data_IF_340545673813
#
_entry.id   IF_340545673813
#
_cell.length_a   1.000
_cell.length_b   1.000
_cell.length_c   1.000
_cell.angle_alpha   90.00
_cell.angle_beta   90.00
_cell.angle_gamma   90.00
#
_symmetry.space_group_name_H-M   'P 1'
#
loop_
_entity.id
_entity.type
_entity.pdbx_description
1 polymer ?
#
# COMPACT_ATOMS: atom_id res chain seq x y z
N UNK A 1 -10.28 -8.07 -1.86
CA UNK A 1 -10.27 -8.19 0.11
C UNK A 1 -10.74 -7.08 0.18
N UNK A 2 -9.43 -5.38 -0.28
CA UNK A 2 -10.14 -4.22 0.74
C UNK A 2 -11.38 -3.60 0.19
N UNK A 3 -11.60 -3.47 -1.31
CA UNK A 3 -13.01 -2.83 -1.59
C UNK A 3 -13.93 -4.00 -1.34
N UNK A 4 -13.86 -5.19 -0.87
CA UNK A 4 -14.79 -5.87 -0.20
C UNK A 4 -15.80 -5.56 1.68
N UNK A 5 -14.12 -5.34 1.64
CA UNK A 5 -14.49 -4.73 3.23
C UNK A 5 -15.25 -3.37 3.23
N UNK A 6 -15.00 -2.56 2.47
CA UNK A 6 -15.38 -1.38 2.03
C UNK A 6 -17.06 -1.07 1.97
N UNK A 7 -17.43 -2.40 0.66
CA UNK A 7 -18.78 -2.40 0.26
C UNK A 7 -19.40 -2.83 1.98
N UNK A 8 -18.68 -4.45 2.62
CA UNK A 8 -19.62 -4.61 3.55
C UNK A 8 -19.39 -3.90 4.87
N UNK A 9 -18.96 -2.30 4.84
CA UNK A 9 -18.53 -1.47 5.94
C UNK A 9 -20.08 -0.70 5.57
N UNK A 10 -19.96 -0.20 4.35
CA UNK A 10 -21.31 0.74 3.74
C UNK A 10 -22.73 0.07 3.05
N UNK A 11 -22.48 -0.93 2.93
CA UNK A 11 -23.84 -1.84 2.28
C UNK A 11 -25.44 -1.19 2.55
N UNK A 12 -25.16 -1.20 4.09
CA UNK A 12 -26.63 -1.14 4.99
C UNK A 12 -26.47 0.37 5.40
N UNK A 13 -25.80 1.03 4.92
CA UNK A 13 -26.17 2.80 5.13
C UNK A 13 -27.21 3.19 4.70
N UNK A 14 -27.74 4.26 5.69
CA UNK A 14 -28.66 4.80 4.68
C UNK A 14 -28.87 6.14 4.14
N UNK A 15 -29.49 6.86 3.61
CA UNK A 15 -28.97 8.07 2.36
C UNK A 15 -28.78 9.05 3.22
N UNK A 16 -29.66 8.95 4.49
CA UNK A 16 -29.16 10.13 5.48
C UNK A 16 -27.77 10.14 6.22
N UNK A 17 -27.15 8.60 6.11
CA UNK A 17 -25.92 8.95 7.11
C UNK A 17 -25.17 8.98 6.18
N UNK A 18 -25.02 8.86 4.77
CA UNK A 18 -24.10 9.16 3.94
C UNK A 18 -24.01 10.77 4.03
N UNK A 19 -25.16 11.20 3.71
CA UNK A 19 -25.35 12.85 3.35
C UNK A 19 -24.56 13.55 4.82
N UNK A 20 -24.84 12.76 6.10
CA UNK A 20 -24.26 13.61 6.93
C UNK A 20 -22.80 13.21 7.24
N UNK A 21 -22.20 12.56 6.39
CA UNK A 21 -20.67 11.52 6.28
C UNK A 21 -19.56 12.44 5.55
N UNK A 22 -18.41 12.33 6.17
CA UNK A 22 -17.24 12.62 5.13
C UNK A 22 -16.93 11.76 3.72
N UNK A 23 -17.98 11.28 3.20
CA UNK A 23 -17.99 9.93 2.53
C UNK A 23 -19.00 10.82 1.36
N UNK A 24 -20.23 12.07 1.40
CA UNK A 24 -21.33 12.29 0.91
C UNK A 24 -20.72 12.51 -0.92
N UNK A 25 -20.29 12.81 -1.02
CA UNK A 25 -19.17 13.68 -2.21
C UNK A 25 -19.00 12.50 -2.58
N UNK A 26 -18.18 11.10 -2.51
CA UNK A 26 -17.97 10.64 -2.96
C UNK A 26 -18.95 9.40 -3.34
N UNK A 27 -19.79 9.17 -2.45
CA UNK A 27 -21.42 8.50 -2.58
C UNK A 27 -22.36 8.86 -3.64
N UNK A 28 -22.50 10.22 -3.87
CA UNK A 28 -23.11 11.25 -5.02
C UNK A 28 -22.49 10.77 -6.06
N UNK A 29 -20.68 10.87 -6.37
CA UNK A 29 -20.95 10.20 -8.11
C UNK A 29 -20.74 9.06 -7.85
N UNK A 30 -20.39 7.91 -7.02
CA UNK A 30 -20.21 6.60 -7.51
C UNK A 30 -21.41 5.87 -7.02
N UNK A 31 -22.41 6.37 -6.69
CA UNK A 31 -23.87 5.81 -5.60
C UNK A 31 -23.31 4.59 -4.31
N UNK A 32 -23.40 3.73 -4.47
CA UNK A 32 -23.04 2.79 -3.48
C UNK A 32 -21.31 1.34 -4.48
N UNK A 33 -20.80 2.06 -5.13
CA UNK A 33 -19.60 1.26 -6.03
C UNK A 33 -18.22 1.68 -4.86
N UNK A 34 -17.93 1.06 -4.81
CA UNK A 34 -16.32 1.51 -5.05
C UNK A 34 -15.15 2.16 -5.77
N UNK A 35 -15.30 3.54 -5.62
CA UNK A 35 -14.16 3.74 -6.79
C UNK A 35 -13.16 3.86 -5.86
N UNK A 36 -11.67 3.48 -6.61
CA UNK A 36 -10.26 3.50 -5.93
C UNK A 36 -9.90 4.90 -6.17
N UNK A 37 -10.16 5.50 -4.97
CA UNK A 37 -9.26 6.72 -4.04
C UNK A 37 -9.02 6.82 -2.75
N UNK A 38 -8.19 7.48 -2.82
CA UNK A 38 -6.83 7.87 -1.14
C UNK A 38 -7.98 8.37 -0.42
N UNK A 39 -7.55 8.36 1.02
CA UNK A 39 -8.50 8.93 1.98
C UNK A 39 -8.25 10.45 1.78
N UNK A 40 -6.89 11.10 0.87
CA UNK A 40 -6.85 12.80 0.60
C UNK A 40 -7.86 12.81 -0.49
N UNK A 41 -8.38 11.57 -1.34
CA UNK A 41 -9.43 12.28 -2.80
C UNK A 41 -8.32 12.17 -3.72
N UNK A 42 -7.42 11.60 -3.60
CA UNK A 42 -6.61 11.43 -4.72
C UNK A 42 -6.73 10.04 -5.57
N UNK A 43 -7.22 10.44 -6.70
CA UNK A 43 -7.61 9.36 -7.82
C UNK A 43 -6.54 7.91 -8.20
N UNK A 44 -6.49 6.64 -8.54
CA UNK A 44 -5.77 6.26 -8.47
C UNK A 44 -5.15 6.62 -9.64
N UNK A 45 -4.46 6.19 -10.54
CA UNK A 45 -3.42 6.27 -11.77
C UNK A 45 -2.39 5.70 -11.78
N UNK A 46 -2.18 5.84 -13.49
CA UNK A 46 -0.72 4.98 -13.59
C UNK A 46 0.44 5.75 -12.93
N UNK A 47 0.30 6.71 -12.40
CA UNK A 47 1.43 7.48 -11.91
C UNK A 47 1.59 6.68 -10.40
N UNK A 48 0.91 6.24 -10.04
CA UNK A 48 1.40 5.29 -8.94
C UNK A 48 2.30 3.89 -9.12
N UNK A 49 2.43 3.89 -10.14
CA UNK A 49 3.95 2.73 -10.72
C UNK A 49 4.72 3.22 -10.68
N UNK A 50 6.07 2.68 -9.97
CA UNK A 50 7.55 3.23 -10.56
C UNK A 50 7.91 2.02 -10.85
N UNK A 51 8.34 2.12 -12.92
CA UNK A 51 8.93 1.16 -13.29
C UNK A 51 10.33 1.64 -13.89
N UNK A 52 11.35 1.22 -13.59
CA UNK A 52 12.38 1.66 -14.61
C UNK A 52 13.21 0.79 -15.80
N UNK A 53 12.65 -0.41 -15.49
CA UNK A 53 13.34 -1.73 -16.21
C UNK A 53 14.54 -2.00 -15.70
N UNK A 54 15.37 -1.81 -14.10
CA UNK A 54 16.19 -1.88 -13.72
C UNK A 54 15.94 -2.49 -12.82
N UNK A 55 16.36 -4.01 -12.18
CA UNK A 55 15.53 -5.00 -11.38
C UNK A 55 16.11 -4.25 -10.27
N UNK A 56 17.15 -3.75 -9.68
CA UNK A 56 17.53 -2.94 -8.27
C UNK A 56 16.54 -2.02 -7.94
N UNK A 57 16.72 -1.29 -9.11
CA UNK A 57 15.95 -0.46 -9.16
C UNK A 57 14.53 -0.48 -8.41
N UNK A 58 13.38 -0.94 -9.49
CA UNK A 58 12.49 -1.51 -9.30
C UNK A 58 12.62 -2.44 -7.68
N UNK A 59 13.10 -3.42 -7.26
CA UNK A 59 12.76 -4.10 -5.93
C UNK A 59 12.91 -3.63 -4.85
N UNK A 60 14.15 -1.76 -5.14
CA UNK A 60 13.96 -0.87 -4.38
C UNK A 60 12.71 -0.53 -4.17
N UNK A 61 12.11 0.14 -4.91
CA UNK A 61 11.08 0.90 -5.16
C UNK A 61 9.78 -0.07 -4.28
N UNK A 62 9.73 -1.42 -4.89
CA UNK A 62 8.88 -2.79 -3.90
C UNK A 62 8.98 -2.49 -2.66
N UNK A 63 10.22 -2.97 -2.41
CA UNK A 63 10.42 -2.61 -0.95
C UNK A 63 10.18 -1.22 0.33
N UNK A 64 9.88 0.26 -0.67
CA UNK A 64 9.37 0.94 -0.05
C UNK A 64 7.93 1.13 -0.42
N UNK A 65 7.35 0.61 -1.40
CA UNK A 65 5.68 0.46 -1.70
C UNK A 65 5.31 -0.51 -0.32
N UNK A 66 5.76 -2.18 0.10
CA UNK A 66 5.46 -2.57 0.93
C UNK A 66 5.77 -2.01 2.46
N UNK A 67 6.49 -1.02 2.73
CA UNK A 67 6.73 -0.51 4.21
C UNK A 67 5.98 0.64 4.16
N UNK A 68 5.41 1.48 3.19
CA UNK A 68 4.50 2.51 2.98
C UNK A 68 2.85 1.94 3.50
N UNK A 69 2.76 0.42 2.28
CA UNK A 69 1.03 0.18 2.32
C UNK A 69 1.06 -0.93 4.13
N UNK A 70 2.47 -1.34 4.63
CA UNK A 70 2.16 -1.79 6.03
C UNK A 70 1.90 -0.59 7.10
N UNK A 71 2.75 0.53 7.04
CA UNK A 71 2.61 1.67 7.89
C UNK A 71 0.84 2.16 7.63
N UNK A 72 0.64 2.55 6.61
CA UNK A 72 -1.13 2.93 6.26
C UNK A 72 -1.95 1.72 7.14
N UNK A 73 -1.75 0.12 6.99
CA UNK A 73 -2.38 -0.65 8.05
C UNK A 73 -2.44 -0.70 9.28
N UNK A 74 -1.00 -0.21 10.32
CA UNK A 74 -0.79 -0.22 11.07
C UNK A 74 -1.65 1.60 11.54
N UNK A 75 -1.48 2.36 10.95
CA UNK A 75 -2.11 3.57 10.83
C UNK A 75 -4.04 3.49 11.18
N UNK A 76 -4.55 2.45 10.10
CA UNK A 76 -5.33 2.49 10.49
C UNK A 76 -6.09 1.23 11.78
N UNK A 77 -5.11 0.38 12.06
CA UNK A 77 -5.48 -0.25 13.08
C UNK A 77 -5.21 0.12 14.29
N UNK A 78 -4.75 1.59 14.53
CA UNK A 78 -5.00 2.51 15.82
C UNK A 78 -6.12 3.00 15.74
N UNK A 79 -7.06 3.32 15.09
CA UNK A 79 -8.17 4.31 14.77
C UNK A 79 -9.50 2.97 15.16
N UNK A 80 -9.26 1.45 14.31
CA UNK A 80 -10.39 0.63 14.27
C UNK A 80 -10.42 0.05 15.34
N UNK A 81 -12.15 -0.09 16.21
CA UNK A 81 -11.71 -0.27 17.09
C UNK A 81 -13.44 -1.70 16.59
N UNK A 82 -13.47 -2.50 15.96
CA UNK A 82 -14.10 -3.45 15.09
C UNK A 82 -13.01 -4.89 14.98
N UNK A 83 -13.22 -5.65 15.58
CA UNK A 83 -12.92 -7.11 15.52
C UNK A 83 -12.57 -7.98 14.29
N UNK A 84 -13.41 -7.52 13.65
CA UNK A 84 -13.88 -8.47 12.16
C UNK A 84 -13.03 -7.37 11.05
N UNK A 85 -12.88 -6.40 11.07
CA UNK A 85 -12.03 -5.24 10.22
C UNK A 85 -11.04 -5.44 10.42
N UNK A 86 -10.14 -5.07 12.14
CA UNK A 86 -8.70 -5.66 12.93
C UNK A 86 -8.27 -6.90 11.98
N UNK A 87 -9.32 -8.34 11.86
CA UNK A 87 -8.83 -9.16 11.44
C UNK A 87 -8.18 -9.46 10.22
N UNK A 88 -9.14 -8.77 8.96
CA UNK A 88 -8.55 -8.29 7.83
C UNK A 88 -7.31 -7.55 7.57
N UNK A 89 -7.41 -6.40 8.42
CA UNK A 89 -6.27 -5.70 8.17
C UNK A 89 -5.03 -6.14 9.03
N UNK A 90 -4.65 -7.13 9.95
CA UNK A 90 -3.87 -7.81 10.50
C UNK A 90 -3.42 -8.55 9.66
N UNK A 91 -3.84 -9.75 8.61
CA UNK A 91 -4.03 -10.23 7.87
C UNK A 91 -2.58 -10.04 6.71
N UNK A 92 -3.69 -8.56 6.27
CA UNK A 92 -3.49 -7.81 4.94
C UNK A 92 -1.48 -7.22 5.33
N UNK A 93 -1.56 -6.44 6.28
CA UNK A 93 -0.57 -5.82 7.26
C UNK A 93 0.67 -7.09 7.26
N UNK A 94 0.58 -8.32 7.42
CA UNK A 94 1.80 -9.35 7.96
C UNK A 94 1.72 -9.79 6.43
N UNK A 95 1.12 -10.02 5.86
CA UNK A 95 1.31 -10.38 4.30
C UNK A 95 2.64 -8.79 3.72
N UNK A 96 2.59 -7.57 3.73
CA UNK A 96 3.58 -7.15 3.38
C UNK A 96 4.66 -6.85 3.75
N UNK A 97 4.87 -7.68 5.04
CA UNK A 97 6.14 -7.71 6.27
C UNK A 97 6.38 -8.92 4.69
N UNK A 98 6.09 -9.94 5.04
CA UNK A 98 6.20 -11.46 4.30
C UNK A 98 6.57 -10.84 3.01
N UNK A 99 5.86 -9.99 1.90
CA UNK A 99 6.43 -9.40 0.64
C UNK A 99 8.07 -8.55 0.53
N UNK A 100 8.06 -7.91 1.61
CA UNK A 100 9.10 -6.93 1.94
C UNK A 100 10.49 -7.94 2.24
N UNK A 101 10.35 -8.97 2.84
CA UNK A 101 11.27 -10.10 3.10
C UNK A 101 11.69 -10.58 1.78
N UNK A 102 10.50 -11.10 0.87
CA UNK A 102 10.68 -11.25 -0.35
C UNK A 102 11.52 -10.83 -1.41
N UNK A 103 11.34 -9.36 -1.33
CA UNK A 103 11.72 -8.78 -2.07
C UNK A 103 12.93 -8.70 -2.07
N UNK A 104 13.43 -8.36 -0.63
CA UNK A 104 14.91 -7.94 0.33
C UNK A 104 15.42 -9.55 -0.23
N UNK A 105 14.91 -10.43 -0.46
CA UNK A 105 16.23 -11.62 -0.83
C UNK A 105 15.97 -11.83 -2.14
N UNK A 106 15.37 -10.97 -3.13
CA UNK A 106 15.43 -11.02 -4.07
C UNK A 106 16.68 -10.00 -4.49
N UNK A 107 16.52 -8.93 -3.70
CA UNK A 107 17.70 -7.77 -3.87
C UNK A 107 18.99 -8.25 -3.83
N UNK A 108 19.15 -9.15 -2.66
CA UNK A 108 20.62 -9.52 -2.17
C UNK A 108 20.63 -10.35 -3.24
N UNK A 109 19.91 -11.55 -4.02
CA UNK A 109 20.47 -12.28 -4.90
C UNK A 109 20.65 -11.49 -5.74
N UNK A 110 20.29 -10.79 -6.69
CA UNK A 110 20.73 -10.26 -7.84
C UNK A 110 22.02 -9.46 -7.75
N UNK A 111 22.18 -8.71 -6.79
CA UNK A 111 23.15 -7.74 -6.17
C UNK A 111 24.41 -8.65 -5.99
N UNK A 112 23.95 -9.73 -5.65
CA UNK A 112 25.15 -10.63 -5.28
C UNK A 112 25.88 -11.39 -6.55
N UNK A 113 25.00 -11.59 -7.67
CA UNK A 113 24.90 -12.31 -8.89
C UNK A 113 25.51 -11.04 -10.09
N UNK A 114 25.85 -9.63 -9.72
CA UNK A 114 26.35 -8.92 -10.55
C UNK A 114 27.82 -8.70 -10.69
N UNK A 115 28.30 -9.58 -11.99
CA UNK A 115 29.76 -9.72 -12.05
C UNK A 115 30.24 -7.84 -11.83
N UNK A 116 31.38 -8.08 -10.84
CA UNK A 116 31.83 -6.26 -11.06
C UNK A 116 31.34 -5.05 -10.81
N UNK A 117 30.69 -5.28 -9.54
CA UNK A 117 30.41 -3.69 -9.55
C UNK A 117 31.14 -2.92 -8.08
N UNK A 118 32.26 -2.32 -9.05
CA UNK A 118 32.89 -1.51 -8.11
C UNK A 118 32.16 -0.50 -7.45
N UNK A 119 32.67 -0.99 -6.02
CA UNK A 119 32.44 -0.39 -4.91
C UNK A 119 33.38 0.61 -4.70
N UNK A 120 32.55 2.02 -4.93
CA UNK A 120 32.77 3.63 -5.02
C UNK A 120 32.97 3.91 -3.62
N UNK A 121 33.18 3.41 -2.47
CA UNK A 121 33.89 3.43 -1.40
C UNK A 121 34.47 4.64 -1.49
N UNK A 122 33.96 6.00 -1.35
CA UNK A 122 34.61 7.10 -1.30
C UNK A 122 36.01 7.19 -0.93
N UNK A 123 36.89 6.75 -1.32
CA UNK A 123 38.66 7.16 -1.15
C UNK A 123 38.17 8.50 -0.49
N UNK A 124 38.72 9.05 0.70
CA UNK A 124 38.97 10.02 1.32
C UNK A 124 40.39 9.78 0.63
N UNK A 125 40.73 10.80 -0.02
CA UNK A 125 42.29 11.27 -0.11
C UNK A 125 42.57 11.70 1.04
N UNK A 126 44.03 11.18 1.55
CA UNK A 126 44.93 11.38 2.21
C UNK A 126 44.74 12.75 2.99
#
# INVERSE_FOLDING_TARGET
MVGTLVHQLTKNATTSQIENSPLALYYVDHAKGVWPVSAAGQDYTSMSFAVKGDPIADLVEDLAAEQKARATYDNILKLSNDPDVNCVLAYLREREVVHFQRFGEALDKIQNCMPNQKYYMGIKND
#
